data_IF_546501852683
#
_entry.id   IF_546501852683
#
_cell.length_a   1.000
_cell.length_b   1.000
_cell.length_c   1.000
_cell.angle_alpha   90.00
_cell.angle_beta   90.00
_cell.angle_gamma   90.00
#
_symmetry.space_group_name_H-M   'P 1'
#
loop_
_entity.id
_entity.type
_entity.pdbx_description
1 polymer ?
#
# COMPACT_ATOMS: atom_id res chain seq x y z
N UNK A 1 -0.72 -30.23 3.44
CA UNK A 1 0.49 -30.75 2.87
C UNK A 1 0.21 -30.82 1.51
N UNK A 2 0.40 -29.64 0.49
CA UNK A 2 0.27 -30.46 -0.62
C UNK A 2 0.82 -31.17 -1.34
N UNK A 3 0.56 -32.31 -2.26
CA UNK A 3 1.29 -33.28 -2.76
C UNK A 3 2.46 -32.80 -3.43
N UNK A 4 2.77 -31.24 -4.10
CA UNK A 4 4.21 -30.98 -4.30
C UNK A 4 5.10 -30.83 -3.73
N UNK A 5 4.76 -30.76 -1.85
CA UNK A 5 5.39 -30.54 -1.39
C UNK A 5 6.12 -31.76 -0.57
N UNK A 6 4.86 -32.60 -0.58
CA UNK A 6 6.01 -34.73 -0.06
C UNK A 6 6.87 -34.78 -1.50
N UNK A 7 6.75 -34.05 -2.85
CA UNK A 7 7.34 -35.20 -3.98
C UNK A 7 8.87 -34.12 -3.92
N UNK A 8 8.63 -33.00 -3.65
CA UNK A 8 10.14 -32.23 -3.15
C UNK A 8 10.66 -33.13 -1.81
N UNK A 9 9.90 -33.13 -1.09
CA UNK A 9 10.76 -33.77 0.39
C UNK A 9 11.18 -35.45 0.28
N UNK A 10 10.35 -35.82 -0.72
CA UNK A 10 10.93 -36.90 -0.74
C UNK A 10 12.50 -37.64 -1.93
N UNK A 11 12.55 -36.43 -2.93
CA UNK A 11 13.59 -36.23 -3.87
C UNK A 11 14.59 -36.20 -3.12
N UNK A 12 14.46 -34.79 -1.59
CA UNK A 12 15.50 -34.78 -1.21
C UNK A 12 15.98 -35.38 0.08
N UNK A 13 15.15 -36.31 0.26
CA UNK A 13 15.87 -37.65 1.07
C UNK A 13 16.39 -38.11 -0.04
N UNK A 14 15.76 -38.96 -0.83
CA UNK A 14 16.72 -39.50 -1.74
C UNK A 14 17.78 -39.28 -2.61
N UNK A 15 17.86 -37.94 -2.48
CA UNK A 15 19.48 -37.53 -3.15
C UNK A 15 20.11 -37.10 -1.54
N UNK A 16 19.75 -36.87 -0.51
CA UNK A 16 20.82 -36.81 0.91
C UNK A 16 21.33 -38.54 1.15
N UNK A 17 20.46 -39.28 1.09
CA UNK A 17 21.06 -40.76 0.77
C UNK A 17 21.77 -41.91 -0.01
N UNK A 18 21.29 -40.89 -1.69
CA UNK A 18 22.54 -41.53 -2.54
C UNK A 18 23.85 -40.79 -2.00
N UNK A 19 23.93 -38.85 -1.55
CA UNK A 19 24.94 -38.89 -1.52
C UNK A 19 26.28 -39.32 -0.40
N UNK A 20 25.33 -39.76 0.94
CA UNK A 20 26.05 -40.11 2.08
C UNK A 20 26.24 -41.14 1.58
N UNK A 21 25.87 -42.09 0.54
CA UNK A 21 26.64 -43.43 0.23
C UNK A 21 27.50 -42.93 -1.22
N UNK A 22 27.61 -42.22 -1.37
CA UNK A 22 28.75 -41.87 -2.47
C UNK A 22 30.08 -41.42 -1.27
N UNK A 23 29.98 -40.93 -0.55
CA UNK A 23 31.14 -40.71 0.84
C UNK A 23 31.17 -38.77 -0.03
N UNK A 24 30.22 -38.03 -0.48
CA UNK A 24 30.47 -36.86 -0.32
C UNK A 24 29.32 -36.00 0.94
N UNK A 25 29.60 -36.73 1.56
CA UNK A 25 29.59 -36.03 3.10
C UNK A 25 29.35 -34.68 3.51
N UNK A 26 30.18 -34.38 2.80
CA UNK A 26 30.75 -33.12 3.28
C UNK A 26 30.63 -31.95 2.56
N UNK A 27 29.43 -31.57 2.21
CA UNK A 27 29.44 -29.77 1.22
C UNK A 27 29.80 -29.02 2.51
N UNK A 28 30.76 -28.28 2.40
CA UNK A 28 31.61 -27.65 3.35
C UNK A 28 30.66 -26.37 3.79
N UNK A 29 32.09 -25.64 5.03
CA UNK A 29 30.71 -25.04 5.66
C UNK A 29 30.03 -23.78 5.47
N UNK A 30 28.95 -23.40 6.13
CA UNK A 30 27.82 -22.52 5.93
C UNK A 30 28.49 -21.61 4.48
N UNK A 31 27.41 -21.95 3.12
CA UNK A 31 27.60 -21.36 1.88
C UNK A 31 27.35 -19.82 2.26
N UNK A 32 28.55 -19.19 2.47
CA UNK A 32 28.23 -17.74 2.04
C UNK A 32 27.22 -17.01 1.50
N UNK A 33 26.31 -16.10 2.22
CA UNK A 33 25.30 -15.60 1.53
C UNK A 33 25.22 -14.46 0.14
N UNK A 34 23.89 -15.04 -0.40
CA UNK A 34 24.15 -14.33 -2.03
C UNK A 34 24.04 -13.21 -2.16
N UNK A 35 25.12 -12.75 -3.00
CA UNK A 35 25.16 -11.31 -3.58
C UNK A 35 24.12 -9.94 -3.08
N UNK A 36 23.00 -10.33 -2.57
CA UNK A 36 21.79 -9.24 -2.58
C UNK A 36 21.01 -9.70 -2.02
N UNK A 37 21.36 -10.80 -0.62
CA UNK A 37 20.56 -11.10 0.71
C UNK A 37 21.36 -10.67 1.66
N UNK A 38 20.76 -10.38 2.51
CA UNK A 38 21.50 -10.12 3.86
C UNK A 38 20.90 -11.79 5.01
N UNK A 39 21.61 -12.00 5.78
CA UNK A 39 21.75 -12.60 6.79
C UNK A 39 20.39 -11.81 8.04
N UNK A 40 19.54 -12.43 8.57
CA UNK A 40 18.56 -11.74 9.51
C UNK A 40 19.47 -11.35 10.72
N UNK A 41 19.88 -11.95 11.36
CA UNK A 41 21.15 -11.69 11.89
C UNK A 41 22.00 -10.46 12.01
N UNK A 42 22.29 -10.04 10.66
CA UNK A 42 23.22 -8.98 10.14
C UNK A 42 22.15 -7.56 10.65
N UNK A 43 23.19 -6.79 11.23
CA UNK A 43 22.88 -5.14 11.62
C UNK A 43 22.18 -4.48 10.47
N UNK A 44 22.78 -5.08 8.81
CA UNK A 44 22.18 -4.08 8.08
C UNK A 44 20.66 -4.79 7.72
N UNK A 45 20.36 -5.88 8.39
CA UNK A 45 18.85 -6.48 7.80
C UNK A 45 17.79 -5.75 9.47
N UNK A 46 18.47 -4.90 10.28
CA UNK A 46 17.86 -4.05 10.74
C UNK A 46 17.53 -2.50 10.43
N UNK A 47 16.58 -2.54 9.44
CA UNK A 47 15.92 -1.46 8.90
C UNK A 47 14.37 -0.75 9.72
N UNK A 48 13.74 -1.50 10.23
CA UNK A 48 12.42 -1.28 10.91
C UNK A 48 12.86 -0.25 11.72
N UNK A 49 12.05 1.00 11.66
CA UNK A 49 11.80 2.41 12.14
C UNK A 49 10.35 2.42 12.70
N UNK A 50 10.29 2.99 13.82
CA UNK A 50 8.39 3.62 14.52
C UNK A 50 8.34 4.15 13.91
N UNK A 51 6.77 4.07 13.40
CA UNK A 51 6.03 4.48 12.23
C UNK A 51 5.71 5.79 13.16
N UNK A 52 5.37 6.92 12.21
CA UNK A 52 4.86 7.93 13.05
C UNK A 52 5.94 8.73 14.31
N UNK A 53 5.19 8.51 15.34
CA UNK A 53 5.38 8.97 16.88
C UNK A 53 6.25 7.47 17.19
N UNK A 54 5.53 5.88 16.99
CA UNK A 54 5.58 4.52 17.35
C UNK A 54 4.29 4.56 18.08
N UNK A 55 3.48 5.91 18.30
CA UNK A 55 2.05 5.28 19.35
C UNK A 55 0.99 5.14 18.05
N UNK A 56 -0.02 4.27 18.22
CA UNK A 56 -0.91 3.96 17.81
C UNK A 56 -1.53 5.27 17.35
N UNK A 57 -2.05 6.43 17.90
CA UNK A 57 -2.54 7.11 17.10
C UNK A 57 -1.63 8.48 16.43
N UNK A 58 -0.40 8.37 16.61
CA UNK A 58 0.70 9.27 15.79
C UNK A 58 0.79 8.23 14.43
N UNK A 59 1.09 7.31 14.41
CA UNK A 59 1.33 6.02 13.57
C UNK A 59 0.15 6.55 12.26
N UNK A 60 -1.51 6.64 12.88
CA UNK A 60 -2.52 6.18 12.17
C UNK A 60 -2.69 7.60 11.29
N UNK A 61 -2.23 8.78 11.90
CA UNK A 61 -2.12 10.00 11.75
C UNK A 61 -1.37 10.30 10.94
N UNK A 62 -0.14 9.90 10.80
CA UNK A 62 1.07 9.50 9.93
C UNK A 62 0.84 8.50 8.39
N UNK A 63 0.11 7.66 8.46
CA UNK A 63 -0.59 6.77 8.10
C UNK A 63 -1.40 7.45 6.67
N UNK A 64 -2.37 8.21 7.36
CA UNK A 64 -3.34 8.82 6.30
C UNK A 64 -2.68 9.89 6.05
N UNK A 65 -2.01 10.70 6.18
CA UNK A 65 -1.35 11.62 5.92
C UNK A 65 -0.20 11.36 4.94
N UNK A 66 0.03 10.35 4.90
CA UNK A 66 0.94 9.52 3.70
C UNK A 66 0.09 9.30 2.25
N UNK A 67 -0.86 8.91 2.64
CA UNK A 67 -1.72 8.19 2.02
C UNK A 67 -2.34 9.09 0.83
N UNK A 68 -2.85 10.15 2.12
CA UNK A 68 -3.39 11.41 0.87
C UNK A 68 -2.43 12.62 0.31
N UNK A 69 -1.45 12.34 1.09
CA UNK A 69 -0.07 12.91 -0.06
C UNK A 69 0.06 12.19 -1.17
N UNK A 70 0.43 10.85 -1.36
CA UNK A 70 0.89 9.90 -2.06
C UNK A 70 -0.08 10.08 -3.12
N UNK A 71 -1.73 10.25 -2.49
CA UNK A 71 -2.72 9.88 -3.79
C UNK A 71 -2.83 11.10 -4.40
N UNK A 72 -2.81 12.19 -4.25
CA UNK A 72 -2.66 13.55 -4.36
C UNK A 72 -1.69 13.55 -5.91
N UNK A 73 -0.18 13.16 -5.02
CA UNK A 73 0.53 13.21 -5.96
C UNK A 73 0.04 12.26 -7.52
N UNK A 74 -0.18 11.02 -7.04
CA UNK A 74 -0.58 10.26 -8.34
C UNK A 74 -1.93 10.86 -9.20
N UNK A 75 -2.42 11.38 -8.24
CA UNK A 75 -3.62 12.69 -9.79
C UNK A 75 -2.97 13.19 -9.73
N UNK A 76 -2.36 14.24 -9.44
CA UNK A 76 -1.60 15.42 -10.24
C UNK A 76 -0.83 14.81 -11.48
N UNK A 77 -0.19 14.02 -11.23
CA UNK A 77 0.88 13.12 -12.44
C UNK A 77 -0.12 12.58 -13.52
N UNK A 78 -1.53 11.90 -13.07
CA UNK A 78 -2.47 11.44 -14.03
C UNK A 78 -3.09 12.52 -15.09
N UNK A 79 -2.87 13.85 -14.13
CA UNK A 79 -3.66 15.09 -14.76
C UNK A 79 -2.95 15.70 -15.74
N UNK A 80 -1.47 15.28 -15.97
CA UNK A 80 -0.70 15.61 -17.03
C UNK A 80 -0.44 15.07 -18.39
N UNK A 81 -1.35 13.98 -18.33
CA UNK A 81 -2.01 13.63 -19.73
C UNK A 81 -1.34 12.27 -19.50
N UNK A 82 -0.98 11.46 -18.85
CA UNK A 82 -0.45 10.08 -18.51
C UNK A 82 -1.30 9.29 -17.51
N UNK A 83 -0.96 7.82 -17.75
CA UNK A 83 -1.22 6.36 -16.78
C UNK A 83 -1.03 7.15 -15.35
N UNK A 84 -1.41 6.83 -14.06
CA UNK A 84 -1.03 7.04 -12.96
C UNK A 84 -0.04 5.93 -12.63
N UNK A 85 0.94 6.66 -11.99
CA UNK A 85 3.06 6.45 -11.77
C UNK A 85 2.24 4.86 -10.90
N UNK A 86 1.44 5.38 -9.56
CA UNK A 86 1.03 4.15 -9.00
C UNK A 86 -0.09 3.51 -9.58
N UNK A 87 -0.81 4.19 -9.41
CA UNK A 87 -2.29 3.48 -10.01
C UNK A 87 -3.28 2.72 -8.97
N UNK A 88 -4.20 2.37 -9.24
CA UNK A 88 -5.10 1.37 -8.20
C UNK A 88 -4.45 0.41 -7.18
N UNK A 89 -3.54 -0.16 -7.98
CA UNK A 89 -3.00 -1.48 -7.39
C UNK A 89 -1.85 -0.99 -6.59
N UNK A 90 -1.17 -0.22 -6.88
CA UNK A 90 0.07 0.47 -5.76
C UNK A 90 -0.66 1.04 -4.79
N UNK A 91 -1.71 1.96 -4.80
CA UNK A 91 -2.30 2.40 -3.52
C UNK A 91 -2.93 1.34 -2.68
N UNK A 92 -3.31 0.31 -3.16
CA UNK A 92 -4.04 -0.53 -2.63
C UNK A 92 -3.29 -1.49 -1.39
N UNK A 93 -1.64 -1.95 -2.19
CA UNK A 93 -0.38 -2.70 -1.93
C UNK A 93 -0.30 -1.51 -0.86
N UNK A 94 -0.37 -0.60 -1.27
CA UNK A 94 0.58 0.95 0.31
C UNK A 94 -0.55 0.65 1.27
N UNK A 95 -1.96 0.41 0.96
CA UNK A 95 -2.88 0.75 2.57
C UNK A 95 -2.66 -0.70 3.08
N UNK A 96 -2.28 -2.18 2.01
CA UNK A 96 -2.32 -3.07 3.10
C UNK A 96 -0.62 -3.17 3.19
N UNK A 97 0.07 -2.62 3.25
CA UNK A 97 1.86 -2.44 4.18
C UNK A 97 1.58 -1.56 5.04
N UNK A 98 0.69 -0.21 5.51
CA UNK A 98 0.38 0.31 6.51
C UNK A 98 -0.85 -0.14 7.31
N UNK A 99 -1.55 -1.78 7.07
CA UNK A 99 -2.55 -2.31 7.86
C UNK A 99 -3.68 -1.26 7.59
N UNK A 100 -4.17 -0.65 6.88
CA UNK A 100 -5.81 -0.06 6.44
C UNK A 100 -6.36 -0.80 6.17
N UNK A 101 -5.76 -1.79 5.06
CA UNK A 101 -6.30 -2.80 4.16
C UNK A 101 -6.12 -4.15 4.31
N UNK A 102 -7.20 -5.10 4.55
CA UNK A 102 -6.70 -6.67 5.42
C UNK A 102 -6.36 -6.86 6.46
N UNK A 103 -5.59 -7.80 6.67
CA UNK A 103 -4.77 -8.72 7.74
C UNK A 103 -3.14 -8.49 8.20
N UNK A 104 -2.76 -7.25 7.15
CA UNK A 104 -1.14 -7.15 7.52
C UNK A 104 -0.97 -6.48 8.96
N UNK A 105 -0.61 -7.07 10.00
CA UNK A 105 -0.11 -6.85 11.04
C UNK A 105 1.17 -5.98 10.90
N UNK A 106 0.85 -4.69 11.71
CA UNK A 106 2.27 -3.84 11.12
C UNK A 106 2.29 -3.31 13.08
N UNK A 107 3.40 -3.44 13.24
CA UNK A 107 3.98 -3.35 14.93
C UNK A 107 4.51 -1.51 14.36
N UNK A 108 3.64 -0.29 15.22
CA UNK A 108 3.89 0.84 14.47
C UNK A 108 5.16 1.42 15.81
N UNK A 109 5.25 0.59 16.84
CA UNK A 109 6.56 1.09 17.91
C UNK A 109 7.54 0.42 17.38
N UNK A 110 7.68 -0.62 16.73
CA UNK A 110 9.49 -1.13 16.38
C UNK A 110 9.23 -0.80 14.57
N UNK A 111 8.21 -0.55 14.32
CA UNK A 111 8.32 -0.51 12.48
C UNK A 111 8.13 -1.50 11.72
N UNK A 112 7.87 -2.68 12.37
CA UNK A 112 8.60 -4.41 11.98
C UNK A 112 7.60 -4.72 10.79
N UNK A 113 7.65 -5.00 9.72
CA UNK A 113 6.89 -5.68 8.48
C UNK A 113 7.70 -6.74 7.50
N UNK A 114 7.58 -7.56 8.07
CA UNK A 114 7.95 -8.69 7.57
C UNK A 114 7.01 -9.69 6.87
N UNK A 115 5.74 -9.01 6.06
CA UNK A 115 4.86 -10.12 5.27
C UNK A 115 5.17 -11.03 4.02
N UNK A 116 4.81 -12.06 3.71
CA UNK A 116 4.66 -12.77 2.66
C UNK A 116 4.17 -12.31 1.75
N UNK A 117 4.86 -12.24 0.20
CA UNK A 117 4.14 -11.40 -0.46
C UNK A 117 2.84 -12.28 -0.87
N UNK A 118 2.32 -13.25 -1.10
CA UNK A 118 1.10 -13.99 -0.24
C UNK A 118 0.15 -13.26 0.22
N UNK A 119 0.59 -12.70 1.18
CA UNK A 119 -0.05 -12.33 2.34
C UNK A 119 -0.24 -10.78 2.30
N UNK A 120 0.43 -9.84 1.60
CA UNK A 120 0.17 -8.89 1.02
C UNK A 120 -1.03 -8.69 -0.11
N UNK A 121 -0.98 -9.50 -1.11
CA UNK A 121 -1.80 -10.29 -2.25
C UNK A 121 -2.98 -10.54 -1.37
N UNK A 122 -3.20 -11.37 -0.69
CA UNK A 122 -4.58 -11.40 -0.47
C UNK A 122 -5.24 -10.13 0.63
N UNK A 123 -4.31 -9.41 1.09
CA UNK A 123 -4.59 -8.14 2.07
C UNK A 123 -4.73 -6.85 0.70
N UNK A 124 -4.33 -6.79 -0.12
CA UNK A 124 -4.65 -5.62 -1.20
C UNK A 124 -5.95 -6.61 -1.98
N UNK A 125 -6.48 -7.72 -2.44
CA UNK A 125 -7.01 -8.41 -3.29
C UNK A 125 -6.74 -8.76 -4.81
N UNK A 126 -5.27 -8.32 -4.70
CA UNK A 126 -4.65 -8.64 -6.12
C UNK A 126 -3.59 -9.54 -6.35
N UNK A 127 -3.56 -10.43 -7.60
CA UNK A 127 -2.45 -10.99 -7.44
C UNK A 127 -1.01 -10.80 -7.11
N UNK A 128 -0.16 -11.90 -6.90
CA UNK A 128 1.44 -11.92 -6.61
C UNK A 128 2.24 -11.43 -7.62
N UNK A 129 1.90 -10.91 -8.94
CA UNK A 129 2.60 -10.49 -10.24
C UNK A 129 1.88 -9.22 -10.03
N UNK A 130 1.03 -8.87 -9.52
CA UNK A 130 0.47 -7.23 -9.41
C UNK A 130 1.23 -6.40 -8.13
N UNK A 131 1.84 -7.67 -7.26
CA UNK A 131 2.10 -7.18 -6.08
C UNK A 131 3.50 -6.56 -5.92
N UNK A 132 4.42 -7.89 -6.81
CA UNK A 132 5.71 -7.25 -7.19
C UNK A 132 5.75 -6.18 -8.68
N UNK A 133 4.89 -6.13 -9.68
CA UNK A 133 4.41 -4.66 -10.00
C UNK A 133 4.43 -3.73 -9.58
N UNK A 134 3.38 -3.12 -8.15
CA UNK A 134 3.40 -2.22 -7.03
C UNK A 134 4.46 -1.96 -6.32
N UNK A 135 4.95 -2.48 -6.03
CA UNK A 135 6.22 -2.79 -4.92
C UNK A 135 6.99 -2.04 -5.59
N UNK A 136 7.53 -2.48 -7.11
CA UNK A 136 8.74 -1.31 -8.00
C UNK A 136 7.83 -0.56 -8.09
N UNK A 137 6.91 -0.34 -8.11
CA UNK A 137 6.32 1.75 -8.36
C UNK A 137 6.42 2.14 -7.04
N UNK A 138 6.34 1.65 -6.31
CA UNK A 138 6.54 2.44 -4.63
C UNK A 138 7.79 2.83 -4.47
N UNK A 139 8.85 1.60 -4.98
CA UNK A 139 10.17 1.57 -4.62
C UNK A 139 10.96 2.97 -5.55
N UNK A 140 10.46 3.22 -7.12
CA UNK A 140 10.97 3.88 -7.87
C UNK A 140 10.22 5.29 -7.33
N UNK A 141 9.41 5.44 -6.55
CA UNK A 141 8.70 6.66 -5.91
C UNK A 141 9.20 6.95 -4.62
N UNK A 142 9.64 6.27 -4.03
CA UNK A 142 10.95 6.38 -2.49
C UNK A 142 10.06 6.36 -1.80
N UNK A 143 8.83 5.83 -1.73
CA UNK A 143 7.84 5.62 -0.35
C UNK A 143 8.16 4.69 0.75
N UNK A 144 8.79 3.27 -0.09
CA UNK A 144 8.97 2.19 0.13
C UNK A 144 10.74 1.48 -0.22
N UNK A 145 10.86 0.73 0.93
CA UNK A 145 11.85 -0.02 0.45
C UNK A 145 11.98 -1.57 1.10
N UNK A 146 12.75 -2.96 0.32
CA UNK A 146 13.15 -3.60 1.40
C UNK A 146 14.34 -4.38 1.28
N UNK A 147 14.59 -5.25 2.45
CA UNK A 147 15.82 -5.90 2.24
C UNK A 147 15.44 -7.61 2.13
N UNK A 148 15.94 -8.21 1.48
CA UNK A 148 15.66 -9.48 1.20
C UNK A 148 16.63 -10.38 1.97
N UNK A 149 15.93 -10.92 2.99
CA UNK A 149 16.53 -11.68 4.07
C UNK A 149 16.67 -13.46 3.92
N UNK A 150 17.91 -13.79 4.43
CA UNK A 150 18.04 -15.31 4.43
C UNK A 150 18.76 -15.03 5.96
N UNK A 151 18.06 -16.69 6.56
CA UNK A 151 18.31 -17.50 7.87
C UNK A 151 18.92 -18.45 7.33
N UNK A 152 20.02 -19.29 8.34
CA UNK A 152 20.60 -20.44 8.56
C UNK A 152 19.27 -21.42 9.50
N UNK A 153 19.32 -22.58 8.50
CA UNK A 153 18.59 -24.07 8.40
C UNK A 153 18.56 -24.73 9.81
N UNK A 154 20.05 -24.36 10.86
CA UNK A 154 20.33 -24.76 11.52
C UNK A 154 20.82 -26.79 11.61
N UNK A 155 21.19 -26.76 10.07
CA UNK A 155 21.47 -28.19 9.99
C UNK A 155 22.67 -28.19 9.09
N UNK A 156 23.90 -27.78 10.00
CA UNK A 156 24.96 -27.67 10.06
C UNK A 156 25.60 -29.10 9.46
N UNK A 157 26.35 -29.28 8.53
CA UNK A 157 26.79 -31.01 8.14
C UNK A 157 25.83 -31.74 7.77
N UNK A 158 24.25 -31.63 7.45
CA UNK A 158 23.57 -32.58 6.94
C UNK A 158 23.45 -32.13 5.85
N UNK A 159 22.95 -33.18 4.82
CA UNK A 159 22.73 -33.23 3.40
C UNK A 159 21.66 -31.98 3.32
N UNK A 160 21.84 -31.16 2.87
CA UNK A 160 20.70 -30.05 2.73
C UNK A 160 21.29 -28.25 2.02
N UNK A 161 19.88 -27.82 1.97
CA UNK A 161 19.86 -26.18 1.49
C UNK A 161 20.54 -25.55 3.44
N UNK A 162 21.61 -25.39 3.53
CA UNK A 162 21.76 -24.79 4.84
C UNK A 162 21.29 -23.48 5.18
N UNK A 163 20.88 -22.99 4.06
CA UNK A 163 20.31 -21.35 4.38
C UNK A 163 19.18 -21.43 3.52
N UNK A 164 18.24 -20.89 4.28
CA UNK A 164 16.48 -20.86 3.65
C UNK A 164 16.06 -19.36 3.72
N UNK A 165 15.23 -18.82 2.27
CA UNK A 165 14.89 -17.51 2.29
C UNK A 165 13.93 -17.25 3.24
N UNK A 166 13.95 -16.34 3.85
CA UNK A 166 12.71 -15.66 4.88
C UNK A 166 12.21 -14.60 3.97
N UNK A 167 10.70 -14.49 5.00
CA UNK A 167 10.39 -13.30 4.20
C UNK A 167 10.88 -11.96 3.87
N UNK A 168 11.43 -11.44 3.43
CA UNK A 168 11.39 -9.55 2.97
C UNK A 168 11.38 -8.94 4.21
N UNK A 169 12.12 -7.61 4.56
CA UNK A 169 11.71 -6.86 5.78
C UNK A 169 11.26 -5.39 4.81
N UNK A 170 10.64 -4.71 5.19
CA UNK A 170 9.79 -4.00 4.49
C UNK A 170 10.01 -2.75 5.42
N UNK A 171 10.33 -1.57 4.77
CA UNK A 171 10.28 -0.23 5.31
C UNK A 171 10.14 1.40 4.67
N UNK A 172 9.52 1.66 5.08
CA UNK A 172 9.37 3.10 4.95
C UNK A 172 10.41 4.07 5.02
N UNK A 173 10.66 5.21 3.69
CA UNK A 173 11.45 5.60 3.40
C UNK A 173 11.02 7.16 3.05
N UNK A 174 10.20 7.89 4.22
CA UNK A 174 9.45 9.39 4.00
C UNK A 174 11.18 10.21 3.79
N UNK A 175 12.03 10.38 4.64
CA UNK A 175 12.89 11.35 3.80
C UNK A 175 13.47 11.15 2.16
N UNK A 176 13.11 10.17 1.80
CA UNK A 176 14.06 9.78 0.26
C UNK A 176 12.59 10.19 -0.46
N UNK A 177 11.25 10.32 -0.33
CA UNK A 177 10.29 10.97 -1.06
C UNK A 177 10.74 12.51 -2.09
N UNK A 178 9.74 12.35 -3.21
CA UNK A 178 9.79 13.58 -4.34
C UNK A 178 9.78 14.66 -3.38
N UNK A 179 10.54 15.66 -3.70
CA UNK A 179 10.28 17.31 -2.45
C UNK A 179 8.81 17.25 -2.36
N UNK A 180 7.85 17.32 -3.41
CA UNK A 180 6.94 17.83 -3.34
C UNK A 180 5.82 17.29 -2.32
N UNK A 181 6.19 15.87 -2.46
CA UNK A 181 5.42 14.92 -1.89
C UNK A 181 6.09 14.77 -0.55
N UNK A 182 7.29 15.33 -0.17
CA UNK A 182 7.51 15.95 1.34
C UNK A 182 7.34 16.62 1.76
N UNK A 183 7.15 17.70 1.12
CA UNK A 183 6.57 18.94 1.64
C UNK A 183 5.06 18.68 1.72
N UNK A 184 4.11 18.51 1.18
CA UNK A 184 2.88 17.93 1.10
C UNK A 184 2.84 17.40 2.41
N UNK A 185 3.27 16.57 2.72
CA UNK A 185 3.61 15.43 3.88
C UNK A 185 4.06 16.07 5.32
N UNK A 186 4.60 17.18 5.15
CA UNK A 186 5.19 18.15 6.23
C UNK A 186 3.68 18.28 6.42
N UNK A 187 3.43 19.64 5.47
CA UNK A 187 1.77 20.47 6.02
C UNK A 187 1.14 19.56 6.50
N UNK A 188 0.59 18.61 5.83
CA UNK A 188 -0.59 18.32 6.42
C UNK A 188 -0.42 17.58 7.38
N UNK A 189 0.85 16.96 8.07
CA UNK A 189 0.91 16.13 9.56
C UNK A 189 1.28 17.44 10.27
N UNK A 190 1.54 18.99 9.99
CA UNK A 190 1.72 20.23 10.66
C UNK A 190 0.42 20.40 10.83
N UNK A 191 -0.46 21.24 10.00
CA UNK A 191 -1.69 21.22 10.14
C UNK A 191 -2.79 20.18 10.99
N UNK A 192 -2.53 18.57 11.25
CA UNK A 192 -2.84 17.69 12.01
C UNK A 192 -2.25 17.97 13.48
N UNK A 193 -0.98 18.73 13.56
CA UNK A 193 -0.45 19.13 15.11
C UNK A 193 -1.47 20.14 15.40
N UNK A 194 -1.46 21.07 14.06
CA UNK A 194 -2.24 22.37 14.87
C UNK A 194 -3.90 21.88 15.55
N UNK A 195 -4.72 20.68 14.46
CA UNK A 195 -5.87 21.01 14.75
C UNK A 195 -5.99 19.87 15.98
N UNK A 196 -5.14 19.33 17.14
CA UNK A 196 -5.03 18.75 17.77
C UNK A 196 -4.68 19.20 18.98
N UNK A 197 -3.60 20.99 19.07
CA UNK A 197 -3.44 21.42 19.90
C UNK A 197 -4.15 22.85 19.95
N UNK A 198 -5.33 22.82 19.30
CA UNK A 198 -6.33 23.76 19.18
C UNK A 198 -6.12 24.78 18.46
N UNK A 199 -4.79 25.02 18.32
CA UNK A 199 -4.53 26.42 17.70
C UNK A 199 -4.31 26.63 16.33
N UNK A 200 -5.55 26.06 15.87
CA UNK A 200 -6.01 26.06 14.28
C UNK A 200 -6.71 27.67 14.11
N UNK A 201 -6.05 28.50 13.31
CA UNK A 201 -6.46 29.41 12.14
C UNK A 201 -7.79 28.81 12.28
N UNK A 202 -9.05 29.62 12.59
CA UNK A 202 -10.22 29.09 11.26
C UNK A 202 -10.03 28.70 10.16
N UNK A 203 -10.66 27.42 9.37
CA UNK A 203 -10.69 26.91 8.61
C UNK A 203 -11.78 28.71 7.78
N UNK A 204 -10.25 29.30 6.53
CA UNK A 204 -11.01 30.39 5.83
C UNK A 204 -12.23 29.72 5.03
N UNK A 205 -13.02 29.87 5.27
CA UNK A 205 -14.57 29.14 4.58
C UNK A 205 -13.54 28.97 2.81
N UNK A 206 -13.84 28.44 2.54
CA UNK A 206 -13.38 28.65 1.09
C UNK A 206 -14.55 29.78 0.35
N UNK A 207 -14.16 30.77 0.38
CA UNK A 207 -15.09 32.32 -0.24
C UNK A 207 -16.03 31.31 -1.41
N UNK A 208 -17.35 31.00 -0.90
CA UNK A 208 -18.18 30.78 -2.25
C UNK A 208 -18.45 31.62 -2.92
N UNK A 209 -17.21 31.95 -3.96
CA UNK A 209 -17.13 32.50 -5.06
C UNK A 209 -18.41 32.99 -5.90
N UNK A 210 -19.25 34.01 -4.86
CA UNK A 210 -20.52 34.94 -5.32
C UNK A 210 -19.84 35.36 -6.70
N UNK A 211 -20.59 35.60 -7.90
CA UNK A 211 -20.04 36.54 -8.40
C UNK A 211 -20.07 38.05 -8.63
N UNK A 212 -19.28 38.64 -9.04
CA UNK A 212 -19.25 40.08 -8.54
C UNK A 212 -19.97 40.98 -9.08
N UNK A 213 -20.40 40.05 -10.79
CA UNK A 213 -21.91 41.40 -11.72
C UNK A 213 -23.31 40.54 -10.39
N UNK A 214 -24.23 41.71 -10.23
CA UNK A 214 -25.48 41.47 -9.79
C UNK A 214 -26.33 40.26 -10.53
N UNK A 215 -25.74 40.64 -12.01
CA UNK A 215 -27.17 39.55 -12.60
C UNK A 215 -26.65 38.19 -12.34
N UNK A 216 -25.51 37.92 -12.78
CA UNK A 216 -25.65 36.02 -12.37
C UNK A 216 -25.57 35.79 -10.98
N UNK A 217 -25.71 36.98 -10.02
CA UNK A 217 -25.94 36.85 -8.29
C UNK A 217 -27.88 36.15 -8.38
N UNK A 218 -28.40 37.14 -9.56
CA UNK A 218 -30.09 36.46 -9.41
C UNK A 218 -30.18 35.61 -10.14
N UNK A 219 -29.64 35.37 -10.94
CA UNK A 219 -29.59 34.14 -12.06
C UNK A 219 -29.24 33.17 -11.34
N UNK A 220 -28.20 33.25 -10.18
CA UNK A 220 -27.58 31.62 -9.38
C UNK A 220 -28.76 31.46 -7.88
N UNK A 221 -29.34 32.81 -7.56
CA UNK A 221 -30.07 32.74 -6.65
C UNK A 221 -32.06 32.23 -7.02
N UNK A 222 -32.16 32.56 -8.58
CA UNK A 222 -33.53 31.83 -9.50
C UNK A 222 -32.94 30.44 -9.52
N UNK A 223 -32.08 29.72 -9.82
CA UNK A 223 -31.61 28.31 -9.66
C UNK A 223 -31.68 27.84 -8.93
N UNK A 224 -31.03 28.57 -7.53
CA UNK A 224 -31.09 27.64 -6.34
C UNK A 224 -32.42 27.36 -5.68
N UNK A 225 -33.39 29.03 -5.54
CA UNK A 225 -34.57 28.70 -5.43
C UNK A 225 -35.08 27.70 -6.75
N UNK A 226 -35.28 27.12 -7.64
CA UNK A 226 -35.40 26.35 -8.59
C UNK A 226 -35.17 24.36 -8.04
N UNK A 227 -34.14 24.83 -7.65
CA UNK A 227 -33.83 23.18 -7.25
C UNK A 227 -34.48 22.97 -5.95
N UNK A 228 -34.55 24.21 -4.89
CA UNK A 228 -35.39 24.12 -3.31
C UNK A 228 -36.88 23.36 -3.70
N UNK A 229 -37.12 24.14 -4.96
CA UNK A 229 -38.41 23.52 -4.96
C UNK A 229 -38.58 22.61 -5.74
N UNK A 230 -37.83 22.12 -6.29
CA UNK A 230 -37.74 20.33 -7.23
C UNK A 230 -37.50 19.38 -5.83
N UNK A 231 -36.48 19.88 -5.24
CA UNK A 231 -36.73 19.00 -3.75
C UNK A 231 -37.35 18.87 -3.11
N UNK A 232 -38.30 20.02 -2.52
CA UNK A 232 -39.40 19.68 -2.32
C UNK A 232 -40.58 18.86 -2.29
N UNK A 233 -40.68 18.19 -3.46
CA UNK A 233 -41.54 16.92 -4.08
C UNK A 233 -42.31 17.44 -4.91
N UNK A 234 -42.04 17.36 -6.37
CA UNK A 234 -42.55 16.79 -7.39
C UNK A 234 -41.83 15.85 -8.45
N UNK A 235 -41.62 14.58 -8.21
CA UNK A 235 -40.76 13.88 -8.77
C UNK A 235 -41.30 13.93 -10.08
N UNK A 236 -40.94 14.54 -11.15
CA UNK A 236 -41.19 14.14 -12.68
C UNK A 236 -41.13 12.85 -13.29
N UNK A 237 -41.10 11.77 -12.54
CA UNK A 237 -41.52 10.46 -12.93
C UNK A 237 -42.94 10.64 -13.14
N UNK A 238 -43.37 9.70 -14.43
CA UNK A 238 -44.63 9.42 -14.27
C UNK A 238 -44.77 8.06 -13.34
N UNK A 239 -45.82 7.86 -12.75
CA UNK A 239 -45.81 6.68 -11.66
C UNK A 239 -45.91 5.66 -12.77
N UNK A 240 -45.18 4.54 -12.38
CA UNK A 240 -45.08 3.17 -12.89
C UNK A 240 -46.31 2.50 -13.34
N UNK A 241 -46.37 2.65 -15.00
CA UNK A 241 -47.77 2.02 -15.65
C UNK A 241 -48.03 2.67 -17.03
N UNK A 242 -47.28 3.85 -17.01
CA UNK A 242 -47.68 4.55 -18.25
C UNK A 242 -46.34 4.69 -19.11
N UNK A 243 -45.90 4.80 -19.60
CA UNK A 243 -45.29 4.13 -20.75
C UNK A 243 -46.25 3.75 -21.96
N UNK A 244 -46.52 4.88 -23.23
CA UNK A 244 -47.00 4.05 -23.94
C UNK A 244 -46.19 3.18 -24.73
N UNK A 245 -47.16 1.65 -24.89
CA UNK A 245 -46.60 0.37 -25.47
C UNK A 245 -46.57 1.54 -27.64
N UNK A 246 -45.40 1.14 -27.41
CA UNK A 246 -44.70 1.95 -29.16
C UNK A 246 -45.17 0.70 -30.02
N UNK A 247 -46.59 0.53 -30.38
CA UNK A 247 -47.27 -0.58 -31.68
C UNK A 247 -46.26 -0.68 -32.76
N UNK A 248 -45.32 -1.39 -32.46
CA UNK A 248 -43.90 -2.38 -33.68
C UNK A 248 -45.50 -3.12 -34.56
N UNK A 249 -46.28 -2.53 -35.57
CA UNK A 249 -46.70 -3.51 -36.30
C UNK A 249 -46.54 -3.16 -37.94
N UNK A 250 -46.18 -4.07 -38.52
CA UNK A 250 -46.36 -4.34 -39.72
C UNK A 250 -45.20 -3.27 -41.14
#
# INVERSE_FOLDING_TARGET
MTAASMGRQARQITRGFAARLAGKGERGTDRKVRRHSIDVEDRRARVSRPIGDGTTAGALSWIDCLLKAVSEWDDVQRAKGGARPLGLHGLRVLEALLGRRGKVVVDFKTGRLDPELATIARAAGVTKTTVVRALARLKAMKVLDWIRRTERTGKDGVFGPQRRQVSNSYFFTPEALPARVAQRLRDLLARRRLRRSGTMPPDIPKASARPSSPELRDLLDRMEAGIARASGGVNASPPSGQYPLSGAEG
#
